data_IF_304128838965
#
_entry.id   IF_304128838965
#
_cell.length_a   1.000
_cell.length_b   1.000
_cell.length_c   1.000
_cell.angle_alpha   90.00
_cell.angle_beta   90.00
_cell.angle_gamma   90.00
#
_symmetry.space_group_name_H-M   'P 1'
#
loop_
_entity.id
_entity.type
_entity.pdbx_description
1 polymer ?
#
# COMPACT_ATOMS: atom_id res chain seq x y z
N UNK A 1 10.76 -29.52 -39.14
CA UNK A 1 9.62 -28.41 -39.44
C UNK A 1 10.59 -27.78 -38.63
N UNK A 2 11.36 -26.12 -39.47
CA UNK A 2 11.12 -25.18 -39.06
C UNK A 2 10.67 -24.16 -39.30
N UNK A 3 10.47 -23.68 -38.16
CA UNK A 3 9.21 -22.37 -38.24
C UNK A 3 10.27 -21.19 -37.93
N UNK A 4 10.00 -20.52 -39.12
CA UNK A 4 10.74 -18.95 -39.60
C UNK A 4 9.45 -17.92 -38.62
N UNK A 5 10.45 -17.14 -37.72
CA UNK A 5 10.02 -16.27 -36.92
C UNK A 5 9.82 -14.88 -37.65
N UNK A 6 9.38 -14.13 -38.41
CA UNK A 6 9.24 -13.00 -39.26
C UNK A 6 8.64 -11.87 -37.69
N UNK A 7 9.83 -10.84 -37.22
CA UNK A 7 9.44 -10.08 -37.04
C UNK A 7 8.75 -8.59 -37.48
N UNK A 8 7.77 -7.90 -37.39
CA UNK A 8 7.36 -6.81 -37.49
C UNK A 8 8.20 -5.52 -36.71
N UNK A 9 9.09 -4.76 -37.19
CA UNK A 9 9.47 -3.66 -36.27
C UNK A 9 8.80 -2.63 -36.08
N UNK A 10 8.90 -1.35 -34.79
CA UNK A 10 8.35 -0.46 -34.35
C UNK A 10 7.31 0.30 -34.83
N UNK A 11 6.51 0.30 -33.82
CA UNK A 11 6.27 2.03 -34.02
C UNK A 11 5.77 2.84 -32.47
N UNK A 12 6.77 3.61 -31.29
CA UNK A 12 6.35 3.81 -30.35
C UNK A 12 5.87 5.18 -30.29
N UNK A 13 4.83 5.67 -30.06
CA UNK A 13 4.44 6.86 -29.95
C UNK A 13 4.75 7.33 -29.31
N UNK A 14 5.66 7.94 -28.96
CA UNK A 14 5.98 8.48 -27.50
C UNK A 14 4.73 10.13 -27.96
N UNK A 15 4.42 10.00 -26.75
CA UNK A 15 3.94 11.80 -26.56
C UNK A 15 4.62 12.09 -25.66
N UNK A 16 4.99 13.54 -26.43
CA UNK A 16 6.17 14.11 -25.34
C UNK A 16 5.40 15.57 -25.28
N UNK A 17 5.06 15.95 -24.30
CA UNK A 17 4.04 17.14 -23.82
C UNK A 17 5.41 18.12 -23.66
N UNK A 18 6.27 18.80 -25.08
CA UNK A 18 7.14 20.19 -25.07
C UNK A 18 6.17 21.68 -24.58
N UNK A 19 6.14 21.50 -23.14
CA UNK A 19 5.94 22.92 -23.01
C UNK A 19 7.23 23.64 -23.60
N UNK A 20 6.44 24.70 -24.63
CA UNK A 20 7.36 25.65 -25.36
C UNK A 20 7.64 26.90 -24.64
N UNK A 21 8.62 27.06 -24.42
CA UNK A 21 8.96 28.45 -23.46
C UNK A 21 9.50 29.18 -24.54
N UNK A 22 8.83 30.06 -24.51
CA UNK A 22 8.77 31.04 -26.20
C UNK A 22 10.27 32.27 -25.57
N UNK A 23 11.50 31.61 -26.09
CA UNK A 23 12.54 32.63 -26.41
C UNK A 23 12.67 33.72 -27.61
N UNK A 24 12.32 35.28 -26.89
CA UNK A 24 12.72 36.22 -27.47
C UNK A 24 13.51 36.41 -28.00
N UNK A 25 14.45 36.19 -29.29
CA UNK A 25 15.81 37.03 -28.80
C UNK A 25 15.65 38.40 -29.97
N UNK A 26 15.80 39.33 -28.97
CA UNK A 26 16.47 40.70 -29.70
C UNK A 26 17.91 41.03 -29.60
N UNK A 27 18.37 40.68 -30.64
CA UNK A 27 19.74 41.64 -30.58
C UNK A 27 19.84 42.82 -31.16
N UNK A 28 19.89 43.84 -30.19
CA UNK A 28 20.76 45.05 -30.41
C UNK A 28 21.92 45.53 -29.77
N UNK A 29 22.29 46.01 -31.02
CA UNK A 29 23.41 46.09 -30.87
C UNK A 29 24.04 47.57 -30.42
N UNK A 30 25.05 48.26 -29.45
CA UNK A 30 25.61 49.08 -29.23
C UNK A 30 25.17 50.50 -28.72
N UNK A 31 25.70 50.42 -27.29
CA UNK A 31 26.53 51.73 -26.83
C UNK A 31 27.87 51.25 -25.76
N UNK A 32 28.64 51.64 -26.17
CA UNK A 32 29.83 51.59 -24.87
C UNK A 32 29.77 52.52 -24.26
N UNK A 33 29.18 51.85 -22.91
CA UNK A 33 28.89 52.71 -21.73
C UNK A 33 29.80 51.19 -20.71
N UNK A 34 30.80 51.54 -20.37
CA UNK A 34 30.79 51.09 -18.79
C UNK A 34 29.92 50.84 -17.96
N UNK A 35 29.32 50.76 -17.59
CA UNK A 35 27.86 50.59 -17.21
C UNK A 35 28.49 49.89 -15.82
N UNK A 36 29.39 49.97 -14.72
CA UNK A 36 29.99 49.78 -13.03
C UNK A 36 28.85 49.50 -13.02
N UNK A 37 28.01 48.14 -13.29
CA UNK A 37 26.89 47.99 -11.72
C UNK A 37 27.96 47.74 -10.58
N UNK A 38 27.07 48.94 -9.10
CA UNK A 38 27.80 48.50 -7.86
C UNK A 38 27.89 47.12 -7.79
N UNK A 39 28.89 46.57 -7.11
CA UNK A 39 28.79 45.20 -6.68
C UNK A 39 27.79 44.65 -5.57
N UNK A 40 27.68 45.83 -4.68
CA UNK A 40 26.64 45.78 -4.04
C UNK A 40 25.33 45.65 -4.59
N UNK A 41 24.49 46.29 -5.53
CA UNK A 41 23.30 46.16 -5.68
C UNK A 41 23.32 44.96 -6.32
N UNK A 42 23.94 44.11 -7.04
CA UNK A 42 24.06 42.97 -7.59
C UNK A 42 23.80 41.63 -6.57
N UNK A 43 24.75 41.92 -5.42
CA UNK A 43 24.43 40.91 -4.49
C UNK A 43 23.08 41.05 -4.21
N UNK A 44 22.32 42.81 -3.65
CA UNK A 44 21.05 42.04 -2.59
C UNK A 44 20.17 42.11 -3.81
N UNK A 45 20.06 42.00 -5.23
CA UNK A 45 19.32 41.67 -6.16
C UNK A 45 19.23 40.30 -6.21
N UNK A 46 20.35 39.70 -6.27
CA UNK A 46 20.61 37.99 -6.18
C UNK A 46 20.02 37.85 -4.87
N UNK A 47 20.26 37.60 -3.95
CA UNK A 47 19.44 37.60 -2.77
C UNK A 47 18.17 37.74 -2.98
N UNK A 48 17.36 38.52 -3.42
CA UNK A 48 16.09 39.10 -3.19
C UNK A 48 15.41 37.65 -4.34
N UNK A 49 15.78 37.70 -5.26
CA UNK A 49 15.83 36.25 -6.06
C UNK A 49 15.54 35.20 -5.58
N UNK A 50 16.67 34.80 -4.48
CA UNK A 50 16.65 33.48 -3.80
C UNK A 50 16.01 33.34 -2.86
N UNK A 51 15.50 34.58 -2.01
CA UNK A 51 14.26 35.13 -1.29
C UNK A 51 13.01 34.50 -1.89
N UNK A 52 12.51 34.89 -3.06
CA UNK A 52 11.56 34.43 -3.79
C UNK A 52 11.06 33.13 -3.84
N UNK A 53 12.55 32.22 -4.53
CA UNK A 53 12.59 31.22 -4.90
C UNK A 53 12.23 29.82 -3.62
N UNK A 54 12.95 30.69 -2.61
CA UNK A 54 12.61 29.81 -1.09
C UNK A 54 11.12 30.07 -0.61
N UNK A 55 10.38 30.91 -0.69
CA UNK A 55 8.98 31.70 -0.17
C UNK A 55 8.75 30.31 -1.49
N UNK A 56 8.59 30.44 -2.96
CA UNK A 56 7.76 29.87 -3.88
C UNK A 56 7.80 28.01 -3.62
N UNK A 57 9.25 27.91 -2.98
CA UNK A 57 9.41 26.59 -2.72
C UNK A 57 8.73 26.10 -1.56
N UNK A 58 8.69 26.84 -0.72
CA UNK A 58 7.41 26.54 0.89
C UNK A 58 6.53 26.67 0.19
N UNK A 59 5.55 27.56 -0.47
CA UNK A 59 4.52 27.43 -1.50
C UNK A 59 4.04 25.76 -2.11
N UNK A 60 5.00 25.55 -2.78
CA UNK A 60 4.93 24.42 -3.55
C UNK A 60 4.97 23.15 -2.21
N UNK A 61 5.56 23.43 -1.33
CA UNK A 61 5.46 22.35 0.13
C UNK A 61 4.28 22.21 0.35
N UNK A 62 3.61 23.56 0.66
CA UNK A 62 2.56 23.41 1.45
C UNK A 62 1.08 23.23 0.75
N UNK A 63 1.33 23.52 -0.79
CA UNK A 63 0.33 22.62 -1.68
C UNK A 63 0.61 21.01 -1.86
N UNK A 64 1.53 20.66 -1.64
CA UNK A 64 2.07 19.09 -1.77
C UNK A 64 1.59 18.65 -0.26
N UNK A 65 1.64 19.26 0.99
CA UNK A 65 0.84 18.86 2.14
C UNK A 65 -0.53 18.55 1.95
N UNK A 66 -0.87 19.65 1.11
CA UNK A 66 -2.95 19.19 1.22
C UNK A 66 -3.03 18.55 0.10
N UNK A 67 -2.32 17.60 -0.80
CA UNK A 67 -2.05 16.74 -1.46
C UNK A 67 -2.40 15.33 -0.77
N UNK A 68 -0.67 15.63 0.13
CA UNK A 68 -0.73 14.26 0.80
C UNK A 68 -1.89 13.79 2.11
N UNK A 69 -2.63 15.16 2.80
CA UNK A 69 -3.58 14.67 3.31
C UNK A 69 -5.10 14.34 2.96
N UNK A 70 -5.20 14.80 1.40
CA UNK A 70 -6.28 14.24 0.81
C UNK A 70 -6.13 12.63 -0.11
N UNK A 71 -4.61 12.43 -0.11
CA UNK A 71 -3.95 11.24 -0.24
C UNK A 71 -4.18 9.69 0.83
N UNK A 72 -4.04 10.61 1.90
CA UNK A 72 -4.44 9.83 3.65
C UNK A 72 -5.93 9.78 3.83
N UNK A 73 -6.82 10.49 3.28
CA UNK A 73 -8.11 10.40 3.39
C UNK A 73 -8.69 9.39 2.26
N UNK A 74 -8.32 9.13 1.38
CA UNK A 74 -8.49 8.11 0.06
C UNK A 74 -8.21 6.71 0.83
N UNK A 75 -6.55 6.88 1.11
CA UNK A 75 -5.83 5.72 2.04
C UNK A 75 -7.25 4.89 2.76
N UNK A 76 -7.42 6.05 3.56
CA UNK A 76 -8.03 5.28 4.67
C UNK A 76 -9.49 4.93 3.88
N UNK A 77 -10.20 5.56 3.13
CA UNK A 77 -11.70 4.73 2.63
C UNK A 77 -11.10 3.65 1.75
N UNK A 78 -10.70 3.70 0.78
CA UNK A 78 -9.76 2.54 0.51
C UNK A 78 -9.32 1.12 1.72
N UNK A 79 -8.69 1.27 2.80
CA UNK A 79 -8.55 0.61 3.72
C UNK A 79 -9.44 0.50 4.59
N UNK A 80 -10.57 0.85 4.80
CA UNK A 80 -11.87 0.48 5.73
C UNK A 80 -12.65 -0.29 4.57
N UNK A 81 -12.91 -0.23 3.22
CA UNK A 81 -13.34 -0.82 2.54
C UNK A 81 -12.52 -1.97 2.12
N UNK A 82 -11.22 -2.22 1.93
CA UNK A 82 -10.87 -3.56 2.02
C UNK A 82 -11.08 -4.50 3.01
N UNK A 83 -11.07 -3.95 4.39
CA UNK A 83 -11.24 -4.53 5.66
C UNK A 83 -13.02 -4.77 5.67
N UNK A 84 -13.52 -4.53 5.21
CA UNK A 84 -15.06 -5.27 5.16
C UNK A 84 -15.08 -5.90 3.67
N UNK A 85 -14.14 -6.16 3.09
CA UNK A 85 -14.41 -7.23 1.78
C UNK A 85 -13.83 -8.32 2.38
N UNK A 86 -12.66 -8.44 3.05
CA UNK A 86 -11.80 -9.34 4.06
C UNK A 86 -12.96 -10.06 4.71
N UNK A 87 -13.80 -9.28 5.72
CA UNK A 87 -14.53 -9.76 6.54
C UNK A 87 -15.63 -10.62 5.83
N UNK A 88 -16.21 -9.60 4.97
CA UNK A 88 -17.00 -10.45 4.28
C UNK A 88 -16.55 -11.71 3.51
N UNK A 89 -15.14 -12.11 3.10
CA UNK A 89 -14.90 -12.91 2.69
C UNK A 89 -14.69 -13.86 3.44
N UNK A 90 -14.20 -13.68 4.81
CA UNK A 90 -13.79 -14.55 5.93
C UNK A 90 -15.48 -15.21 6.16
N UNK A 91 -16.67 -14.45 5.94
CA UNK A 91 -17.69 -14.85 6.76
C UNK A 91 -18.07 -15.73 5.60
N UNK A 92 -18.15 -16.00 4.61
CA UNK A 92 -18.62 -16.80 3.25
C UNK A 92 -17.50 -17.77 2.92
N UNK A 93 -16.56 -18.03 3.80
CA UNK A 93 -15.58 -19.14 3.54
C UNK A 93 -16.00 -19.85 4.92
N UNK A 94 -16.27 -19.41 6.15
CA UNK A 94 -17.19 -19.97 7.00
C UNK A 94 -18.22 -20.71 6.95
N UNK A 95 -19.18 -20.15 6.53
CA UNK A 95 -20.67 -20.76 5.88
C UNK A 95 -20.12 -21.67 4.85
N UNK A 96 -18.96 -21.86 3.68
CA UNK A 96 -18.32 -22.79 3.16
C UNK A 96 -18.16 -24.05 3.70
N UNK A 97 -17.33 -23.66 4.97
CA UNK A 97 -17.04 -24.99 5.46
C UNK A 97 -18.37 -25.33 5.77
N UNK A 98 -18.94 -24.99 7.12
CA UNK A 98 -19.88 -25.62 7.59
C UNK A 98 -20.56 -26.59 6.29
N UNK A 99 -21.07 -26.35 5.15
CA UNK A 99 -21.46 -27.23 3.97
C UNK A 99 -20.92 -28.66 3.50
N UNK A 100 -19.10 -28.15 3.63
CA UNK A 100 -18.40 -29.16 3.29
C UNK A 100 -18.46 -30.26 5.07
N UNK A 101 -18.34 -29.87 5.72
CA UNK A 101 -18.56 -30.46 6.94
C UNK A 101 -20.04 -31.50 6.72
N UNK A 102 -21.04 -30.69 6.27
CA UNK A 102 -22.38 -31.54 5.97
C UNK A 102 -22.24 -32.76 5.20
N UNK A 103 -21.63 -31.88 3.59
CA UNK A 103 -21.67 -33.31 2.95
C UNK A 103 -20.61 -34.06 3.40
N UNK A 104 -19.59 -34.08 3.99
CA UNK A 104 -18.45 -35.24 4.30
C UNK A 104 -19.19 -36.29 5.50
N UNK A 105 -20.05 -35.84 5.88
CA UNK A 105 -21.09 -37.24 7.33
C UNK A 105 -22.52 -37.43 5.88
N UNK A 106 -22.96 -36.67 4.98
CA UNK A 106 -23.63 -37.39 4.36
C UNK A 106 -22.86 -38.91 3.42
N UNK A 107 -21.80 -38.37 2.68
CA UNK A 107 -21.02 -39.06 2.06
C UNK A 107 -20.33 -40.61 3.42
N UNK A 108 -19.84 -40.14 4.73
CA UNK A 108 -19.58 -41.27 5.29
C UNK A 108 -20.73 -42.12 5.67
N UNK A 109 -21.98 -41.75 5.54
CA UNK A 109 -22.99 -42.30 5.93
C UNK A 109 -23.75 -43.05 5.07
N UNK A 110 -23.89 -42.81 3.92
CA UNK A 110 -23.71 -43.76 2.59
C UNK A 110 -23.00 -44.82 2.52
N UNK A 111 -21.47 -44.21 2.50
CA UNK A 111 -20.41 -45.22 2.95
C UNK A 111 -20.63 -46.55 3.71
N UNK A 112 -20.71 -45.99 4.91
CA UNK A 112 -21.09 -47.42 5.94
C UNK A 112 -22.90 -47.84 6.57
N UNK A 113 -23.59 -47.01 5.57
CA UNK A 113 -25.05 -47.61 5.46
C UNK A 113 -24.84 -48.39 4.13
N UNK A 114 -24.02 -48.37 3.59
CA UNK A 114 -24.27 -49.38 2.26
C UNK A 114 -25.21 -49.16 1.13
N UNK A 115 -25.08 -48.59 -0.32
CA UNK A 115 -25.95 -48.80 -1.22
C UNK A 115 -26.92 -49.79 -0.72
N UNK A 116 -28.23 -49.67 -0.31
CA UNK A 116 -29.62 -50.19 -0.31
C UNK A 116 -30.19 -50.23 -1.72
N UNK A 117 -29.23 -50.54 -3.04
CA UNK A 117 -29.88 -50.17 -4.08
C UNK A 117 -31.38 -50.90 -4.39
N UNK A 118 -32.60 -50.25 -5.09
CA UNK A 118 -34.03 -50.29 -4.53
C UNK A 118 -34.24 -51.61 -4.85
N UNK A 119 -33.64 -52.16 -6.12
CA UNK A 119 -33.86 -53.40 -6.36
C UNK A 119 -33.86 -54.58 -4.87
N UNK A 120 -32.52 -54.29 -4.53
CA UNK A 120 -32.56 -54.87 -3.23
C UNK A 120 -33.09 -54.82 -1.99
N UNK A 121 -33.70 -53.44 -1.79
CA UNK A 121 -34.83 -53.10 -0.96
C UNK A 121 -36.02 -53.85 -1.09
N UNK A 122 -36.29 -53.81 -2.53
CA UNK A 122 -37.69 -54.16 -2.84
C UNK A 122 -38.11 -55.94 -2.43
N UNK A 123 -36.61 -56.81 -2.55
CA UNK A 123 -36.45 -58.31 -2.33
C UNK A 123 -36.22 -58.80 -1.13
N UNK A 124 -35.71 -57.81 -0.18
CA UNK A 124 -35.34 -58.00 1.48
C UNK A 124 -36.47 -57.05 2.45
N UNK A 125 -37.34 -56.24 2.16
CA UNK A 125 -37.99 -55.75 2.68
C UNK A 125 -39.30 -56.94 3.02
N UNK A 126 -39.45 -56.71 4.70
CA UNK A 126 -40.07 -57.74 5.88
C UNK A 126 -41.78 -57.24 5.05
N UNK A 127 -41.85 -56.41 4.74
CA UNK A 127 -43.41 -56.35 4.32
C UNK A 127 -43.22 -55.38 3.36
N UNK A 128 -44.77 -55.22 2.35
CA UNK A 128 -44.87 -54.09 1.79
C UNK A 128 -45.48 -52.88 2.50
N UNK A 129 -45.60 -52.65 3.34
CA UNK A 129 -45.66 -50.96 4.26
C UNK A 129 -43.85 -50.83 4.63
N UNK A 130 -43.03 -51.74 5.17
CA UNK A 130 -42.10 -51.50 5.15
C UNK A 130 -41.40 -51.04 4.48
N UNK A 131 -40.84 -51.12 2.79
CA UNK A 131 -41.20 -50.64 1.75
C UNK A 131 -41.38 -49.40 1.79
N UNK A 132 -42.29 -49.45 1.36
CA UNK A 132 -43.22 -47.80 1.54
C UNK A 132 -42.64 -46.66 2.34
N UNK A 133 -42.50 -47.17 3.48
CA UNK A 133 -41.48 -46.42 4.48
C UNK A 133 -40.36 -46.05 4.36
N UNK A 134 -39.15 -47.19 3.73
CA UNK A 134 -38.13 -46.86 3.56
C UNK A 134 -37.90 -46.26 2.37
N UNK A 135 -38.95 -46.10 1.53
CA UNK A 135 -38.91 -45.33 -0.24
C UNK A 135 -38.96 -43.96 0.04
N UNK A 136 -40.16 -43.61 1.06
CA UNK A 136 -40.69 -42.35 1.68
C UNK A 136 -39.25 -41.58 2.12
N UNK A 137 -38.41 -42.12 2.99
CA UNK A 137 -36.96 -41.75 4.10
C UNK A 137 -36.33 -41.38 3.07
N UNK A 138 -35.94 -42.37 1.92
CA UNK A 138 -34.72 -42.27 0.98
C UNK A 138 -35.27 -40.78 -0.12
N UNK A 139 -36.67 -40.34 -0.27
CA UNK A 139 -37.13 -39.78 -1.52
C UNK A 139 -36.75 -38.27 -0.44
N UNK A 140 -37.05 -38.10 0.95
CA UNK A 140 -37.28 -36.92 1.38
C UNK A 140 -35.49 -36.95 1.85
N UNK A 141 -34.71 -37.65 2.17
CA UNK A 141 -32.92 -37.70 2.33
C UNK A 141 -32.27 -36.98 0.85
N UNK A 142 -33.05 -37.17 -0.51
CA UNK A 142 -32.81 -36.95 -1.42
C UNK A 142 -33.11 -35.71 -2.04
N UNK A 143 -34.42 -35.55 -1.83
CA UNK A 143 -35.16 -33.58 -1.99
C UNK A 143 -34.00 -32.77 -1.00
N UNK A 144 -33.92 -33.30 0.34
CA UNK A 144 -33.03 -32.30 1.01
C UNK A 144 -31.64 -32.27 1.06
N UNK A 145 -30.72 -33.37 0.14
CA UNK A 145 -29.55 -33.55 -0.77
C UNK A 145 -29.39 -32.43 -1.80
N UNK A 146 -30.47 -32.63 -2.63
CA UNK A 146 -30.68 -31.79 -3.73
C UNK A 146 -30.30 -30.20 -3.33
N UNK A 147 -31.31 -30.01 -2.35
CA UNK A 147 -31.64 -28.53 -2.01
C UNK A 147 -30.18 -27.76 -1.55
N UNK A 148 -29.73 -28.45 -0.37
CA UNK A 148 -28.04 -28.79 -0.02
C UNK A 148 -27.08 -28.60 -1.41
N UNK A 149 -27.39 -29.48 -2.36
CA UNK A 149 -26.00 -29.21 -2.75
C UNK A 149 -26.45 -27.94 -3.84
N UNK A 150 -27.74 -27.52 -4.09
CA UNK A 150 -28.13 -26.64 -5.06
C UNK A 150 -27.47 -24.93 -3.88
N UNK A 151 -27.79 -25.08 -3.01
CA UNK A 151 -27.36 -23.97 -1.77
C UNK A 151 -25.62 -23.94 -1.72
N UNK A 152 -25.35 -24.68 -1.60
CA UNK A 152 -23.44 -24.94 -1.69
C UNK A 152 -23.02 -24.25 -3.01
N UNK A 153 -23.89 -25.17 -4.18
CA UNK A 153 -23.39 -24.13 -5.85
C UNK A 153 -23.67 -22.74 -5.60
N UNK A 154 -24.62 -22.32 -5.20
CA UNK A 154 -25.13 -20.80 -4.79
C UNK A 154 -24.28 -20.03 -4.24
N UNK A 155 -23.83 -20.57 -2.77
CA UNK A 155 -22.62 -20.02 -2.06
C UNK A 155 -20.84 -20.29 -2.55
N UNK A 156 -21.02 -20.95 -2.95
CA UNK A 156 -19.31 -21.36 -3.95
C UNK A 156 -19.57 -20.20 -5.06
N UNK A 157 -20.10 -19.60 -5.73
CA UNK A 157 -20.30 -18.67 -7.07
C UNK A 157 -20.81 -17.40 -5.73
N UNK A 158 -21.01 -17.38 -5.26
CA UNK A 158 -20.30 -15.85 -4.25
C UNK A 158 -19.87 -15.91 -3.65
N UNK A 159 -19.16 -16.99 -3.11
CA UNK A 159 -17.44 -16.64 -2.57
C UNK A 159 -16.48 -16.33 -3.26
N UNK A 160 -16.93 -17.05 -4.89
CA UNK A 160 -16.01 -16.68 -5.87
C UNK A 160 -16.12 -15.07 -5.93
N UNK A 161 -17.06 -14.58 -6.25
CA UNK A 161 -17.40 -13.07 -6.31
C UNK A 161 -17.04 -12.84 -5.62
N UNK A 162 -16.91 -12.92 -4.47
CA UNK A 162 -16.52 -11.70 -2.74
C UNK A 162 -15.24 -11.47 -3.31
N UNK A 163 -14.37 -12.54 -3.54
CA UNK A 163 -13.10 -12.89 -3.05
C UNK A 163 -12.57 -12.00 -4.18
N UNK A 164 -12.94 -12.34 -5.48
CA UNK A 164 -12.87 -11.04 -6.49
C UNK A 164 -12.69 -9.82 -5.98
N UNK A 165 -13.56 -9.47 -5.71
CA UNK A 165 -13.77 -7.80 -4.90
C UNK A 165 -13.07 -7.54 -4.32
N UNK A 166 -12.43 -8.80 -2.90
CA UNK A 166 -11.94 -8.51 -1.96
C UNK A 166 -10.05 -8.06 -2.49
N UNK A 167 -10.13 -9.10 -3.78
CA UNK A 167 -8.62 -8.62 -4.57
C UNK A 167 -8.66 -7.36 -4.72
N UNK A 168 -9.75 -6.90 -5.51
CA UNK A 168 -9.71 -5.72 -6.16
C UNK A 168 -9.29 -4.63 -5.48
N UNK A 169 -10.27 -4.81 -4.15
CA UNK A 169 -9.62 -3.53 -3.26
C UNK A 169 -8.64 -3.61 -2.41
N UNK A 170 -8.33 -4.82 -2.27
CA UNK A 170 -6.82 -5.13 -2.13
C UNK A 170 -5.84 -4.63 -3.11
N UNK A 171 -5.75 -4.22 -4.53
CA UNK A 171 -5.39 -3.64 -5.54
C UNK A 171 -5.25 -1.81 -5.59
N UNK A 172 -6.97 -1.52 -4.90
CA UNK A 172 -7.51 -0.38 -4.43
C UNK A 172 -6.42 0.41 -3.30
N UNK A 173 -6.21 -0.35 -2.17
CA UNK A 173 -6.01 0.31 -1.06
C UNK A 173 -4.02 0.02 -1.41
N UNK A 174 -3.64 -0.78 -2.17
CA UNK A 174 -2.19 -0.87 -2.47
C UNK A 174 -2.01 0.52 -3.15
N UNK A 175 -2.84 1.01 -4.21
CA UNK A 175 -2.47 1.80 -5.16
C UNK A 175 -2.29 2.90 -4.01
N UNK A 176 -3.08 3.39 -3.52
CA UNK A 176 -3.65 4.42 -2.74
C UNK A 176 -2.24 4.79 -1.69
N UNK A 177 -1.98 3.67 -0.77
CA UNK A 177 -0.59 3.86 -0.41
C UNK A 177 0.38 4.09 -0.82
N UNK A 178 1.00 3.67 -2.06
CA UNK A 178 2.11 4.07 -3.11
C UNK A 178 1.82 5.58 -3.74
N UNK A 179 0.53 5.53 -3.90
CA UNK A 179 0.20 7.20 -4.51
C UNK A 179 0.37 8.11 -3.30
N UNK A 180 -0.14 7.67 -2.26
CA UNK A 180 0.71 8.74 -0.48
C UNK A 180 2.09 8.57 -0.25
N UNK A 181 2.43 7.55 -0.54
CA UNK A 181 4.15 7.45 -0.30
C UNK A 181 4.96 8.15 -1.12
N UNK A 182 4.27 8.14 -2.64
CA UNK A 182 5.12 8.84 -3.42
C UNK A 182 5.01 10.19 -3.65
N UNK A 183 4.15 11.12 -3.17
CA UNK A 183 4.09 12.50 -2.85
C UNK A 183 4.76 12.44 -1.43
N UNK A 184 4.69 11.78 -0.42
CA UNK A 184 5.19 11.76 1.11
C UNK A 184 6.93 12.10 0.72
N UNK A 185 7.42 11.17 -0.08
CA UNK A 185 9.11 11.25 -0.58
C UNK A 185 9.40 12.15 -1.64
N UNK A 186 9.05 12.73 -2.45
CA UNK A 186 8.95 14.05 -3.20
C UNK A 186 8.60 15.45 -2.03
N UNK A 187 8.04 15.35 -1.18
CA UNK A 187 7.95 16.26 0.09
C UNK A 187 9.07 16.17 0.56
N UNK A 188 9.84 14.97 1.13
CA UNK A 188 11.09 15.15 2.13
C UNK A 188 12.02 15.54 1.28
N UNK A 189 11.94 14.88 -0.34
CA UNK A 189 13.04 15.66 -0.93
C UNK A 189 13.02 17.12 -1.24
N UNK A 190 12.14 17.61 -1.79
CA UNK A 190 11.92 19.58 -1.64
C UNK A 190 12.17 20.23 0.06
N UNK A 191 11.96 19.40 1.00
CA UNK A 191 12.22 20.00 2.21
C UNK A 191 13.98 19.79 2.43
N UNK A 192 14.31 19.18 2.02
CA UNK A 192 15.75 18.51 1.80
C UNK A 192 16.53 19.99 1.13
N UNK A 193 16.19 20.30 -0.06
CA UNK A 193 16.23 20.77 -0.96
C UNK A 193 15.84 22.84 -0.11
N UNK A 194 14.35 22.57 0.14
CA UNK A 194 14.56 23.79 0.85
C UNK A 194 15.78 24.26 2.52
N UNK A 195 15.97 23.46 3.02
CA UNK A 195 16.87 23.46 4.05
C UNK A 195 18.23 23.53 3.33
N UNK A 196 18.66 22.90 2.39
CA UNK A 196 20.23 23.50 1.48
C UNK A 196 19.53 25.06 0.89
N UNK A 197 18.72 25.58 0.40
CA UNK A 197 18.75 27.04 0.03
C UNK A 197 18.89 28.27 1.15
N UNK A 198 17.62 27.81 2.32
CA UNK A 198 17.51 28.75 3.21
C UNK A 198 19.05 28.88 3.94
N UNK A 199 19.73 27.56 4.03
CA UNK A 199 20.95 27.45 4.34
C UNK A 199 21.79 28.52 4.07
N UNK A 200 21.99 28.91 2.63
CA UNK A 200 22.65 29.28 1.74
C UNK A 200 22.39 31.18 1.85
N UNK A 201 21.13 31.23 1.66
CA UNK A 201 20.59 32.42 1.88
C UNK A 201 20.63 32.92 3.21
N UNK A 202 20.88 31.99 4.25
CA UNK A 202 21.58 32.53 5.12
C UNK A 202 22.93 33.14 5.97
N UNK A 203 23.97 32.06 4.97
CA UNK A 203 25.23 32.51 4.66
C UNK A 203 25.56 33.77 3.92
N UNK A 204 25.05 33.87 2.88
CA UNK A 204 25.13 35.22 1.71
C UNK A 204 24.56 36.33 3.09
N UNK A 205 23.45 36.07 3.36
CA UNK A 205 23.03 37.82 4.44
C UNK A 205 24.43 38.13 5.40
N UNK A 206 25.00 37.07 6.07
CA UNK A 206 25.74 36.79 7.16
C UNK A 206 27.17 37.89 6.60
N UNK A 207 26.80 37.73 4.81
CA UNK A 207 28.22 38.38 4.10
C UNK A 207 27.99 39.98 3.91
N UNK A 208 27.11 40.34 4.61
CA UNK A 208 26.30 41.57 4.00
C UNK A 208 26.37 42.66 5.28
N UNK A 209 26.88 44.20 5.33
CA UNK A 209 27.29 44.82 6.03
C UNK A 209 26.54 44.91 7.43
N UNK A 210 26.38 45.26 8.50
CA UNK A 210 25.45 45.28 9.87
C UNK A 210 24.37 45.57 9.60
N UNK A 211 24.31 46.86 8.72
CA UNK A 211 23.10 47.64 8.57
C UNK A 211 22.21 46.83 7.76
N UNK A 212 22.66 46.00 6.68
CA UNK A 212 21.45 45.44 5.53
C UNK A 212 20.74 43.96 6.32
N UNK A 213 21.44 43.38 7.53
CA UNK A 213 21.63 42.10 8.07
C UNK A 213 20.30 42.05 8.81
N UNK A 214 20.04 43.44 9.69
CA UNK A 214 18.94 43.28 10.15
C UNK A 214 17.68 43.64 9.64
N UNK A 215 17.58 43.63 8.43
CA UNK A 215 16.42 43.73 7.31
C UNK A 215 15.98 42.08 7.17
N UNK A 216 16.92 41.11 7.04
CA UNK A 216 16.69 39.93 6.62
C UNK A 216 16.60 38.85 7.46
N UNK A 217 16.79 39.26 9.09
CA UNK A 217 16.92 38.00 10.37
C UNK A 217 16.11 37.09 10.40
N UNK A 218 14.74 37.13 9.65
CA UNK A 218 13.70 36.50 10.23
C UNK A 218 13.11 35.73 8.85
N UNK A 219 13.16 34.74 8.62
CA UNK A 219 12.34 33.68 7.88
C UNK A 219 10.96 33.65 7.81
N UNK A 220 10.28 34.17 6.47
CA UNK A 220 8.93 33.88 6.21
C UNK A 220 8.23 32.81 7.08
N UNK A 221 7.31 33.25 7.42
CA UNK A 221 6.10 32.23 7.92
C UNK A 221 5.67 30.82 7.58
N UNK A 222 6.00 30.85 6.10
CA UNK A 222 5.43 30.16 4.99
C UNK A 222 6.75 28.75 5.20
N UNK A 223 7.92 29.30 5.27
CA UNK A 223 9.19 28.85 4.98
C UNK A 223 9.54 28.03 6.30
N UNK A 224 9.54 28.96 7.90
CA UNK A 224 9.25 28.19 8.69
C UNK A 224 8.13 26.47 8.73
N UNK A 225 7.41 27.21 8.52
CA UNK A 225 6.26 25.82 7.96
C UNK A 225 6.17 24.69 7.25
N UNK A 226 7.36 25.13 6.43
CA UNK A 226 7.72 24.36 5.49
C UNK A 226 8.72 23.37 5.50
N UNK A 227 9.69 23.98 6.74
CA UNK A 227 10.69 23.02 6.96
C UNK A 227 10.43 22.22 8.40
N UNK A 228 8.72 21.92 9.18
CA UNK A 228 8.65 21.47 9.38
C UNK A 228 8.29 20.03 9.79
N UNK A 229 7.87 19.43 10.68
CA UNK A 229 8.10 17.49 10.94
C UNK A 229 7.94 16.88 9.45
N UNK A 230 8.46 15.77 9.56
CA UNK A 230 8.32 14.89 8.11
C UNK A 230 7.11 14.26 8.28
N UNK A 231 6.32 14.75 6.81
CA UNK A 231 4.84 13.81 6.95
C UNK A 231 4.61 12.81 7.64
N UNK A 232 3.68 12.14 8.08
CA UNK A 232 3.55 10.29 9.02
C UNK A 232 3.74 9.70 7.66
N UNK A 233 4.18 8.07 8.14
CA UNK A 233 4.35 7.18 7.22
C UNK A 233 2.81 6.43 7.04
N UNK A 234 2.49 6.49 5.33
CA UNK A 234 1.26 5.81 5.03
C UNK A 234 1.27 4.87 5.89
N UNK A 235 0.50 4.17 5.85
CA UNK A 235 -0.31 2.33 6.28
C UNK A 235 -1.28 2.32 6.33
N UNK A 236 -1.56 0.71 5.82
CA UNK A 236 -2.65 -0.01 5.49
C UNK A 236 -2.40 -1.02 6.01
N UNK A 237 -3.59 -1.84 6.43
CA UNK A 237 -3.79 -2.85 6.73
C UNK A 237 -3.86 -3.09 8.08
N UNK A 238 -3.62 -1.58 9.39
CA UNK A 238 -2.95 -1.75 10.89
C UNK A 238 -4.87 -2.01 11.57
N UNK A 239 -5.56 -2.20 10.91
CA UNK A 239 -7.16 -2.94 12.16
C UNK A 239 -6.37 -4.22 11.66
N UNK A 240 -6.87 -4.80 13.28
CA UNK A 240 -6.70 -6.56 12.86
C UNK A 240 -5.14 -6.60 13.32
N UNK A 241 -4.38 -5.65 13.54
CA UNK A 241 -3.20 -6.29 13.81
C UNK A 241 -2.66 -6.56 15.32
N UNK A 242 -2.25 -7.78 15.72
CA UNK A 242 -2.14 -8.28 17.37
C UNK A 242 -1.20 -6.87 17.75
N UNK A 243 -0.94 -6.88 19.30
CA UNK A 243 -0.30 -6.01 20.03
C UNK A 243 1.03 -5.91 19.82
N UNK A 244 1.72 -6.69 19.69
CA UNK A 244 3.15 -6.88 19.28
C UNK A 244 3.33 -6.43 17.86
N UNK A 245 2.75 -6.57 16.76
CA UNK A 245 2.52 -5.74 15.83
C UNK A 245 2.56 -4.46 15.29
N UNK A 246 1.40 -4.12 16.12
CA UNK A 246 1.37 -2.75 16.51
C UNK A 246 2.38 -1.88 17.15
N UNK A 247 3.06 -2.60 18.16
CA UNK A 247 3.86 -1.92 19.21
C UNK A 247 5.29 -1.73 17.93
N UNK A 248 5.57 -2.95 17.37
CA UNK A 248 6.67 -2.85 16.12
C UNK A 248 6.68 -1.59 15.46
N UNK A 249 5.19 -1.61 14.40
CA UNK A 249 4.75 -0.52 13.06
C UNK A 249 4.81 0.66 13.98
N UNK A 250 4.85 0.75 15.07
CA UNK A 250 4.98 2.39 16.14
C UNK A 250 6.32 2.71 16.25
N UNK A 251 6.91 1.44 16.82
CA UNK A 251 8.63 1.48 16.60
C UNK A 251 9.13 2.16 15.16
N UNK A 252 9.06 1.46 14.33
CA UNK A 252 9.52 1.64 13.00
C UNK A 252 9.14 3.14 12.52
N UNK A 253 7.77 3.33 12.31
CA UNK A 253 7.31 4.60 12.40
C UNK A 253 7.90 5.85 12.83
N UNK A 254 8.11 5.55 14.61
CA UNK A 254 9.30 6.73 14.98
C UNK A 254 10.92 6.71 14.82
N UNK A 255 11.13 5.20 14.07
CA UNK A 255 12.65 5.15 14.34
C UNK A 255 13.29 5.44 13.05
N UNK A 256 12.50 5.56 12.02
CA UNK A 256 13.19 4.93 10.63
C UNK A 256 12.03 6.06 9.78
N UNK A 257 12.10 7.45 9.98
CA UNK A 257 11.52 7.86 8.96
C UNK A 257 11.54 7.77 7.49
N UNK A 258 12.98 7.17 6.75
CA UNK A 258 13.18 6.81 5.27
C UNK A 258 12.03 5.71 5.17
N UNK A 259 11.65 4.90 5.61
CA UNK A 259 10.28 3.81 5.43
C UNK A 259 9.31 4.88 4.55
N UNK A 260 8.72 4.19 3.15
CA UNK A 260 8.08 4.57 2.83
C UNK A 260 6.62 4.48 2.80
N UNK A 261 6.27 3.11 3.43
CA UNK A 261 4.99 2.78 3.84
C UNK A 261 4.78 1.70 5.13
N UNK A 262 4.03 1.13 5.53
CA UNK A 262 3.58 -0.35 6.01
C UNK A 262 2.69 -0.94 5.57
N UNK A 263 2.83 -2.16 5.41
CA UNK A 263 1.05 -3.26 5.12
C UNK A 263 0.85 -3.77 6.31
N UNK A 264 0.23 -4.17 6.61
CA UNK A 264 -0.25 -5.13 7.96
C UNK A 264 -1.13 -5.98 7.40
N UNK A 265 -2.68 -6.60 8.02
CA UNK A 265 -3.82 -7.34 7.81
C UNK A 265 -3.99 -7.30 6.31
N UNK A 266 -4.23 -8.16 5.68
CA UNK A 266 -4.67 -8.84 4.34
C UNK A 266 -4.87 -10.31 4.10
N UNK A 267 -6.11 -10.38 3.22
CA UNK A 267 -6.41 -11.96 2.87
C UNK A 267 -4.82 -12.43 1.88
N UNK A 268 -4.12 -12.96 2.44
CA UNK A 268 -2.91 -13.81 2.14
C UNK A 268 -3.45 -15.16 1.87
N UNK A 269 -2.39 -16.03 1.00
CA UNK A 269 -2.89 -17.58 1.04
C UNK A 269 -1.78 -18.14 2.25
N UNK A 270 -0.87 -17.30 3.26
CA UNK A 270 -0.25 -18.01 4.40
C UNK A 270 -0.78 -16.66 5.49
N UNK A 271 -0.63 -17.44 6.75
CA UNK A 271 -1.40 -17.14 7.67
C UNK A 271 -1.22 -15.83 8.44
N UNK A 272 0.38 -15.58 8.21
CA UNK A 272 0.48 -13.77 9.04
C UNK A 272 0.29 -12.99 8.79
N UNK A 273 0.09 -12.31 7.60
CA UNK A 273 -0.81 -11.05 7.40
C UNK A 273 -2.42 -11.17 7.97
N UNK A 274 -3.19 -12.47 7.40
CA UNK A 274 -4.74 -12.23 7.82
C UNK A 274 -4.78 -12.57 9.08
N UNK A 275 -4.06 -13.27 10.01
CA UNK A 275 -3.73 -13.47 11.82
C UNK A 275 -3.21 -12.00 12.07
N UNK A 276 -2.63 -10.93 11.32
CA UNK A 276 -2.36 -9.92 11.93
C UNK A 276 -1.10 -9.58 12.92
N UNK A 277 -0.12 -10.89 12.42
CA UNK A 277 0.87 -11.10 13.03
C UNK A 277 1.70 -10.62 12.27
N UNK A 278 1.75 -10.39 10.84
CA UNK A 278 2.93 -9.55 9.83
C UNK A 278 2.44 -8.54 9.82
N UNK A 279 4.17 -7.38 9.75
CA UNK A 279 3.96 -6.37 8.52
C UNK A 279 4.87 -6.01 7.60
N UNK A 280 4.99 -5.80 6.48
CA UNK A 280 6.05 -5.13 5.27
C UNK A 280 6.11 -4.04 5.62
N UNK A 281 7.35 -3.95 5.95
CA UNK A 281 8.01 -2.27 5.73
C UNK A 281 8.99 -2.13 4.80
N UNK A 282 8.04 -1.21 3.94
CA UNK A 282 8.46 -0.99 2.49
C UNK A 282 9.84 0.38 2.49
N UNK A 283 10.45 -0.31 1.69
CA UNK A 283 12.18 0.28 2.00
C UNK A 283 12.24 1.46 1.02
N UNK A 284 11.43 1.48 -0.31
CA UNK A 284 11.35 1.74 -1.47
C UNK A 284 12.66 0.95 -2.15
N UNK A 285 13.91 1.64 -2.62
CA UNK A 285 14.96 1.81 -3.36
C UNK A 285 16.29 1.97 -2.36
N UNK A 286 15.97 2.24 -1.36
CA UNK A 286 16.93 2.04 0.26
C UNK A 286 17.45 0.93 0.88
N UNK A 287 17.95 -0.04 0.20
CA UNK A 287 18.49 -1.15 0.21
C UNK A 287 19.37 -1.10 1.43
N UNK A 288 20.02 -0.10 1.58
CA UNK A 288 20.91 -0.01 3.29
C UNK A 288 19.97 0.30 4.63
N UNK A 289 18.73 1.29 4.14
CA UNK A 289 17.96 1.18 5.66
C UNK A 289 16.44 -0.19 5.81
N UNK A 290 17.16 -0.75 5.05
CA UNK A 290 16.49 -2.42 4.70
C UNK A 290 17.14 -3.11 5.43
N UNK A 291 18.51 -2.90 5.11
CA UNK A 291 19.58 -4.17 6.10
C UNK A 291 19.80 -3.10 7.29
N UNK A 292 19.90 -2.15 7.49
CA UNK A 292 19.65 -1.80 8.98
C UNK A 292 18.44 -2.35 9.79
N UNK A 293 17.34 -1.88 9.23
CA UNK A 293 16.02 -2.43 10.28
C UNK A 293 15.75 -3.77 10.25
N UNK A 294 16.34 -4.82 9.58
CA UNK A 294 16.08 -6.02 9.54
C UNK A 294 17.44 -6.37 10.54
N UNK A 295 18.59 -5.79 10.58
CA UNK A 295 19.47 -6.14 11.86
C UNK A 295 19.53 -5.17 13.25
N UNK A 296 18.37 -4.40 13.06
CA UNK A 296 17.98 -3.94 14.18
C UNK A 296 16.54 -4.74 14.83
N UNK A 297 15.62 -5.57 14.09
CA UNK A 297 14.82 -6.05 14.62
C UNK A 297 15.49 -7.60 14.69
N UNK A 298 16.32 -7.97 14.10
CA UNK A 298 16.77 -9.71 14.87
C UNK A 298 17.58 -9.32 16.08
N UNK A 299 18.38 -7.85 16.39
CA UNK A 299 18.65 -7.52 17.54
C UNK A 299 17.75 -7.73 19.12
N UNK A 300 16.57 -7.19 18.14
CA UNK A 300 15.51 -6.49 19.33
C UNK A 300 13.99 -8.09 19.27
N UNK A 301 14.32 -8.89 19.03
CA UNK A 301 13.45 -9.77 18.39
C UNK A 301 12.48 -10.30 19.50
N UNK A 302 13.33 -10.37 20.91
CA UNK A 302 12.53 -10.60 22.44
C UNK A 302 11.64 -9.81 23.07
N UNK A 303 11.85 -8.40 22.18
CA UNK A 303 11.43 -6.97 22.50
C UNK A 303 9.81 -7.21 22.10
N UNK A 304 10.14 -7.32 20.72
CA UNK A 304 8.93 -7.38 20.20
C UNK A 304 8.15 -8.66 19.85
N UNK A 305 8.68 -9.66 20.72
CA UNK A 305 8.17 -11.36 20.56
C UNK A 305 8.25 -11.60 18.83
N UNK A 306 9.30 -10.91 18.26
CA UNK A 306 9.45 -11.37 16.41
C UNK A 306 9.55 -13.14 16.45
N UNK A 307 8.74 -13.55 15.77
CA UNK A 307 9.36 -15.01 15.29
C UNK A 307 10.71 -15.08 14.15
N UNK A 308 9.69 -14.85 13.42
CA UNK A 308 11.03 -14.92 11.94
C UNK A 308 10.72 -13.35 11.26
N UNK A 309 11.79 -12.97 10.77
CA UNK A 309 11.93 -11.42 9.26
C UNK A 309 12.15 -12.48 8.03
N UNK A 310 12.34 -11.96 7.24
CA UNK A 310 12.54 -11.90 5.83
C UNK A 310 13.05 -10.59 4.90
N UNK A 311 13.72 -10.76 4.55
CA UNK A 311 14.79 -9.40 3.94
C UNK A 311 15.83 -10.60 3.10
N UNK A 312 15.92 -9.50 1.25
CA UNK A 312 16.62 -9.82 0.89
C UNK A 312 16.75 -11.91 0.15
N UNK A 313 15.49 -12.49 0.63
CA UNK A 313 15.29 -13.56 0.08
C UNK A 313 13.98 -13.03 -0.55
N UNK A 314 13.65 -14.48 -1.15
CA UNK A 314 12.88 -14.83 -2.55
C UNK A 314 11.17 -14.27 -2.50
N UNK A 315 10.63 -13.28 -3.43
CA UNK A 315 9.44 -12.53 -2.91
C UNK A 315 9.91 -11.04 -1.58
N UNK A 316 11.07 -10.96 -1.26
CA UNK A 316 11.29 -10.33 0.12
C UNK A 316 12.39 -9.21 -0.62
N UNK A 317 12.97 -8.98 -1.85
CA UNK A 317 13.70 -7.80 -1.89
C UNK A 317 13.33 -6.46 -1.90
N UNK A 318 12.04 -6.04 -1.71
CA UNK A 318 11.75 -5.15 -1.70
C UNK A 318 11.50 -4.57 -0.94
N UNK A 319 11.01 -4.70 0.60
CA UNK A 319 10.59 -4.46 1.81
C UNK A 319 11.02 -5.93 3.14
N UNK A 320 11.14 -5.41 4.28
CA UNK A 320 11.70 -6.15 5.21
C UNK A 320 9.75 -6.33 5.63
N UNK A 321 9.70 -7.74 5.31
CA UNK A 321 8.68 -8.70 6.04
C UNK A 321 8.86 -9.10 7.51
N UNK A 322 8.15 -8.76 8.67
CA UNK A 322 8.14 -9.62 10.00
C UNK A 322 7.52 -10.17 10.54
N UNK A 323 7.36 -11.10 11.57
CA UNK A 323 5.89 -12.09 11.71
C UNK A 323 6.34 -12.27 13.49
N UNK A 324 5.33 -11.40 14.35
CA UNK A 324 5.73 -11.98 15.43
C UNK A 324 4.63 -13.09 16.06
N UNK A 325 5.11 -13.30 17.61
CA UNK A 325 4.59 -14.76 17.99
C UNK A 325 2.90 -14.02 18.44
#
# INVERSE_FOLDING_TARGET
MKFDLKFPARSRVRRQLAVAVAGCSAFGSMFLGTAQAEPAQDTVANLTELSKQVEQLAGTLHAAQVDYDNKLQLLAQADQRHADDVAALNATRAELAGYQATADRLAAAVYMGGRTDGLHTILTAASPKGLIDQLSIQRSIAIETGAQMQAYRRLEQRARAIQAESAKSLDEARAAVDAAAAVRADMQNKQTELRTQVTMVRARVAMLPPAEQSVLKTLPDSVVAALGPIAPIPTVGMGGLVPNARMLAAYIMATYPGVRSIGGVRSDPLPDHPSGRAIDIMIGSDMSLGDAINADLQAQAGRFGISYTMWRVASHFDHVHVTVN
#
